data_IF_912175524071
#
_entry.id   IF_912175524071
#
_cell.length_a   1.000
_cell.length_b   1.000
_cell.length_c   1.000
_cell.angle_alpha   90.00
_cell.angle_beta   90.00
_cell.angle_gamma   90.00
#
_symmetry.space_group_name_H-M   'P 1'
#
loop_
_entity.id
_entity.type
_entity.pdbx_description
1 polymer ?
#
# COMPACT_ATOMS: atom_id res chain seq x y z
N UNK A 1 33.74 6.52 -73.86
CA UNK A 1 32.91 6.87 -72.70
C UNK A 1 32.88 6.26 -71.29
N UNK A 2 33.39 6.42 -70.21
CA UNK A 2 34.07 5.41 -69.21
C UNK A 2 32.66 6.12 -67.92
N UNK A 3 31.67 4.92 -67.34
CA UNK A 3 30.97 4.98 -66.51
C UNK A 3 32.04 4.54 -65.21
N UNK A 4 31.96 5.64 -64.73
CA UNK A 4 32.71 5.28 -63.31
C UNK A 4 31.45 5.44 -62.38
N UNK A 5 31.32 4.15 -61.25
CA UNK A 5 30.87 3.54 -60.42
C UNK A 5 31.48 4.32 -59.07
N UNK A 6 30.47 4.83 -58.38
CA UNK A 6 30.52 5.08 -57.22
C UNK A 6 30.30 4.20 -55.60
N UNK A 7 30.89 3.59 -55.22
CA UNK A 7 30.54 2.64 -53.79
C UNK A 7 29.39 3.81 -52.87
N UNK A 8 28.12 3.21 -52.78
CA UNK A 8 27.57 3.48 -51.70
C UNK A 8 27.90 3.00 -50.54
N UNK A 9 28.79 3.79 -49.64
CA UNK A 9 29.06 3.50 -47.91
C UNK A 9 27.66 3.40 -47.29
N UNK A 10 27.47 2.14 -47.02
CA UNK A 10 26.10 2.15 -46.19
C UNK A 10 26.73 2.57 -44.58
N UNK A 11 26.53 2.81 -44.01
CA UNK A 11 27.21 3.33 -42.54
C UNK A 11 25.88 2.48 -41.87
N UNK A 12 26.27 1.07 -41.16
CA UNK A 12 25.24 0.35 -40.29
C UNK A 12 25.62 1.50 -39.06
N UNK A 13 24.85 2.44 -38.42
CA UNK A 13 24.42 2.65 -37.55
C UNK A 13 24.34 1.50 -36.56
N UNK A 14 24.91 0.31 -35.67
CA UNK A 14 24.74 -0.11 -34.39
C UNK A 14 24.15 0.91 -33.18
N UNK A 15 22.91 1.16 -33.33
CA UNK A 15 22.73 1.33 -31.96
C UNK A 15 21.97 0.45 -31.20
N UNK A 16 23.41 1.17 -30.16
CA UNK A 16 23.15 0.04 -28.77
C UNK A 16 21.75 -0.08 -28.33
N UNK A 17 21.33 -1.28 -28.51
CA UNK A 17 20.20 -1.57 -28.20
C UNK A 17 20.33 -2.25 -26.67
N UNK A 18 19.91 -1.08 -25.79
CA UNK A 18 20.52 -1.04 -24.14
C UNK A 18 19.02 -2.02 -24.07
N UNK A 19 19.21 -3.06 -23.37
CA UNK A 19 18.21 -3.80 -22.89
C UNK A 19 17.39 -3.09 -22.11
N UNK A 20 16.06 -3.17 -22.47
CA UNK A 20 15.33 -1.68 -21.57
C UNK A 20 15.09 -3.12 -20.49
N UNK A 21 15.07 -1.91 -19.16
CA UNK A 21 14.88 -2.58 -17.92
C UNK A 21 13.66 -1.68 -17.17
N UNK A 22 13.23 -2.54 -16.07
CA UNK A 22 12.37 -1.70 -15.14
C UNK A 22 12.62 -0.47 -14.56
N UNK A 23 13.82 -0.10 -14.75
CA UNK A 23 14.87 1.09 -13.68
C UNK A 23 13.85 2.11 -14.12
N UNK A 24 13.13 2.74 -15.55
CA UNK A 24 12.22 3.67 -15.48
C UNK A 24 10.76 3.18 -15.22
N UNK A 25 10.61 2.42 -14.74
CA UNK A 25 8.60 2.00 -14.07
C UNK A 25 9.52 2.30 -12.38
N UNK A 26 10.40 1.74 -11.93
CA UNK A 26 11.28 2.41 -10.77
C UNK A 26 11.16 3.63 -10.34
N UNK A 27 11.84 4.56 -11.33
CA UNK A 27 12.13 6.33 -11.56
C UNK A 27 10.26 6.83 -11.45
N UNK A 28 9.54 6.16 -12.28
CA UNK A 28 8.07 6.87 -12.07
C UNK A 28 7.27 6.09 -10.67
N UNK A 29 7.62 5.17 -10.30
CA UNK A 29 6.57 4.97 -9.31
C UNK A 29 7.24 5.39 -7.72
N UNK A 30 8.49 6.39 -7.80
CA UNK A 30 9.00 6.37 -6.83
C UNK A 30 8.87 8.13 -6.77
N UNK A 31 8.49 8.55 -8.26
CA UNK A 31 8.46 9.90 -7.89
C UNK A 31 6.77 10.21 -8.18
N UNK A 32 5.66 9.45 -8.53
CA UNK A 32 4.30 8.85 -8.02
C UNK A 32 4.35 8.80 -6.64
N UNK A 33 5.15 8.36 -5.74
CA UNK A 33 5.08 7.95 -4.17
C UNK A 33 5.41 9.45 -3.86
N UNK A 34 6.52 9.95 -4.09
CA UNK A 34 6.67 11.70 -3.23
C UNK A 34 5.66 12.51 -3.91
N UNK A 35 5.18 12.15 -4.87
CA UNK A 35 3.76 13.39 -5.88
C UNK A 35 2.94 13.04 -4.23
N UNK A 36 2.61 12.28 -4.22
CA UNK A 36 1.39 11.65 -3.20
C UNK A 36 1.62 11.78 -2.19
N UNK A 37 3.08 11.39 -1.36
CA UNK A 37 3.16 11.28 -0.14
C UNK A 37 3.70 12.41 0.88
N UNK A 38 4.39 13.65 -0.14
CA UNK A 38 5.24 14.42 0.34
C UNK A 38 4.08 15.53 0.75
N UNK A 39 2.80 16.25 0.27
CA UNK A 39 1.81 17.03 1.40
C UNK A 39 1.60 16.44 2.81
N UNK A 40 1.07 15.14 2.76
CA UNK A 40 1.17 14.72 4.62
C UNK A 40 2.34 14.57 5.09
N UNK A 41 3.19 13.96 4.73
CA UNK A 41 4.57 13.85 5.73
C UNK A 41 5.34 15.13 5.95
N UNK A 42 5.17 15.98 4.48
CA UNK A 42 5.56 17.52 5.31
C UNK A 42 5.41 18.15 6.17
N UNK A 43 3.58 18.42 6.10
CA UNK A 43 2.94 19.45 6.59
C UNK A 43 2.72 18.43 8.13
N UNK A 44 3.18 17.19 8.11
CA UNK A 44 2.74 16.55 9.54
C UNK A 44 4.21 16.66 10.43
N UNK A 45 5.29 16.35 9.40
CA UNK A 45 6.77 16.93 10.43
C UNK A 45 6.68 18.21 10.62
N UNK A 46 6.22 19.52 9.58
CA UNK A 46 5.75 21.06 10.29
C UNK A 46 5.43 21.01 11.52
N UNK A 47 4.02 20.26 11.85
CA UNK A 47 3.05 20.70 13.08
C UNK A 47 1.86 21.17 12.19
N UNK A 48 1.52 21.19 11.15
CA UNK A 48 0.52 21.96 10.28
C UNK A 48 -0.08 21.06 9.25
N UNK A 49 -0.39 19.82 9.64
CA UNK A 49 -1.67 18.72 8.79
C UNK A 49 -2.55 18.81 8.77
N UNK A 50 -3.29 19.59 10.46
CA UNK A 50 -4.86 19.78 10.85
C UNK A 50 -4.65 21.09 9.98
N UNK A 51 -3.98 21.76 10.15
CA UNK A 51 -4.12 23.56 8.94
C UNK A 51 -3.93 22.96 7.59
N UNK A 52 -3.20 22.64 6.68
CA UNK A 52 -3.43 22.43 5.63
C UNK A 52 -4.06 21.69 4.77
N UNK A 53 -4.39 20.28 5.22
CA UNK A 53 -5.01 19.73 4.96
C UNK A 53 -6.31 19.65 4.57
N UNK A 54 -6.84 20.03 3.09
CA UNK A 54 -8.32 20.08 2.99
C UNK A 54 -9.33 19.34 3.08
N UNK A 55 -10.69 19.60 3.70
CA UNK A 55 -12.08 18.70 3.58
C UNK A 55 -12.40 19.08 2.21
N UNK A 56 -13.24 17.72 1.43
CA UNK A 56 -13.29 17.82 0.23
C UNK A 56 -14.96 18.10 0.66
N UNK A 57 -15.79 18.38 -0.55
CA UNK A 57 -17.16 18.77 -0.27
C UNK A 57 -17.78 17.79 0.71
N UNK A 58 -18.48 17.63 1.62
CA UNK A 58 -19.42 16.84 2.02
C UNK A 58 -18.34 16.17 3.22
N UNK A 59 -17.65 16.34 3.77
CA UNK A 59 -16.45 16.13 4.55
C UNK A 59 -16.64 16.74 6.01
N UNK A 60 -17.04 17.42 5.97
CA UNK A 60 -17.11 18.24 7.45
C UNK A 60 -17.11 17.08 8.66
N UNK A 61 -18.23 16.24 9.03
CA UNK A 61 -18.35 15.17 9.55
C UNK A 61 -16.97 14.46 10.12
N UNK A 62 -15.82 14.40 8.96
CA UNK A 62 -14.85 13.84 8.92
C UNK A 62 -13.36 14.34 9.35
N UNK A 63 -13.78 15.81 9.45
CA UNK A 63 -12.79 17.05 10.28
C UNK A 63 -12.02 15.78 11.62
N UNK A 64 -12.58 15.57 12.27
CA UNK A 64 -12.17 14.32 13.38
C UNK A 64 -10.72 13.33 13.30
N UNK A 65 -11.01 12.98 11.76
CA UNK A 65 -10.33 11.56 11.14
C UNK A 65 -9.41 11.74 10.49
N UNK A 66 -9.66 12.87 9.65
CA UNK A 66 -9.33 12.57 8.40
C UNK A 66 -7.60 12.25 8.48
N UNK A 67 -6.89 13.71 9.33
CA UNK A 67 -5.24 13.26 9.43
C UNK A 67 -4.72 12.64 10.16
N UNK A 68 -5.19 11.58 10.71
CA UNK A 68 -4.96 10.61 11.40
C UNK A 68 -4.79 8.92 10.07
N UNK A 69 -6.05 9.58 9.15
CA UNK A 69 -6.35 8.76 8.05
C UNK A 69 -5.18 8.71 7.13
N UNK A 70 -5.18 9.95 6.67
CA UNK A 70 -4.23 10.41 5.84
C UNK A 70 -2.68 9.91 6.20
N UNK A 71 -2.40 10.56 7.88
CA UNK A 71 -1.19 9.89 8.01
C UNK A 71 -0.72 8.13 8.10
N UNK A 72 -1.69 7.36 8.55
CA UNK A 72 -1.29 5.85 8.96
C UNK A 72 -1.73 5.30 7.47
N UNK A 73 -2.28 5.84 6.36
CA UNK A 73 -2.03 4.94 5.03
C UNK A 73 -1.28 5.39 4.79
N UNK A 74 -0.66 6.59 4.41
CA UNK A 74 0.69 7.14 3.96
C UNK A 74 1.66 6.51 4.39
N UNK A 75 1.30 6.53 5.59
CA UNK A 75 2.89 5.38 6.08
C UNK A 75 3.31 4.83 5.89
N UNK A 76 1.85 3.31 5.94
CA UNK A 76 1.71 2.17 5.48
C UNK A 76 1.98 2.08 4.12
N UNK A 77 1.85 2.35 3.60
CA UNK A 77 2.24 2.32 1.88
C UNK A 77 3.61 3.35 1.52
N UNK A 78 3.98 3.63 2.32
CA UNK A 78 5.62 4.49 2.09
C UNK A 78 6.60 3.03 3.13
N UNK A 79 6.19 3.10 4.05
CA UNK A 79 7.49 2.02 4.97
C UNK A 79 7.91 1.17 4.75
N UNK A 80 7.46 0.17 3.45
CA UNK A 80 8.98 -0.97 3.17
C UNK A 80 9.71 -0.03 2.32
N UNK A 81 9.42 0.94 1.44
CA UNK A 81 10.45 1.64 0.75
C UNK A 81 11.22 2.56 1.69
N UNK A 82 11.13 2.66 3.13
CA UNK A 82 11.57 3.57 4.04
C UNK A 82 12.65 2.20 4.23
N UNK A 83 12.41 1.20 4.82
CA UNK A 83 13.16 0.18 5.55
C UNK A 83 14.38 -0.45 5.05
N UNK A 84 14.22 -0.10 3.18
CA UNK A 84 15.67 -0.25 2.20
C UNK A 84 16.80 0.91 3.17
N UNK A 85 16.61 1.57 3.98
CA UNK A 85 17.63 2.64 4.15
C UNK A 85 17.68 3.86 3.28
N UNK A 86 18.26 4.35 4.22
CA UNK A 86 19.63 5.55 2.81
C UNK A 86 20.55 5.19 2.50
N UNK A 87 20.66 5.76 1.38
CA UNK A 87 21.86 5.18 0.19
C UNK A 87 22.71 6.09 -0.42
N UNK A 88 23.94 6.22 -1.18
CA UNK A 88 24.30 7.33 -1.67
C UNK A 88 23.22 7.86 -3.52
N UNK A 89 22.53 7.01 -3.78
CA UNK A 89 21.74 7.49 -4.97
C UNK A 89 20.71 8.56 -4.82
N UNK A 90 20.38 9.07 -5.68
CA UNK A 90 19.35 9.98 -5.54
C UNK A 90 17.97 9.87 -5.22
N UNK A 91 17.62 8.38 -5.09
CA UNK A 91 16.54 7.64 -4.74
C UNK A 91 16.94 7.44 -2.98
N UNK A 92 17.97 7.05 -2.93
CA UNK A 92 18.37 6.72 -1.17
C UNK A 92 18.53 8.26 -0.31
N UNK A 93 18.97 9.72 -1.60
CA UNK A 93 18.97 10.18 -0.49
C UNK A 93 17.56 10.93 -0.07
N UNK A 94 16.48 10.73 -1.44
CA UNK A 94 14.92 10.98 -1.21
C UNK A 94 14.50 10.31 -0.07
N UNK A 95 14.74 9.09 0.11
CA UNK A 95 14.50 8.05 1.24
C UNK A 95 14.92 8.16 2.66
N UNK A 96 16.39 9.03 2.76
CA UNK A 96 16.61 9.47 3.95
C UNK A 96 16.27 10.79 4.50
N UNK A 97 15.59 11.97 3.70
CA UNK A 97 14.67 12.92 3.97
C UNK A 97 13.38 11.99 4.24
N UNK A 98 12.86 11.52 3.58
CA UNK A 98 11.56 10.97 4.08
C UNK A 98 11.40 10.03 5.50
N UNK A 99 12.62 9.29 5.65
CA UNK A 99 12.55 8.54 7.25
C UNK A 99 13.03 9.65 8.21
N UNK A 100 13.61 10.77 7.92
CA UNK A 100 13.58 11.55 8.97
C UNK A 100 11.88 12.73 9.12
N UNK A 101 11.81 12.81 7.99
CA UNK A 101 10.53 13.51 8.35
C UNK A 101 9.16 12.55 8.47
N UNK A 102 9.01 11.36 8.59
CA UNK A 102 8.32 10.80 8.77
C UNK A 102 8.69 10.30 10.32
N UNK A 103 9.45 9.81 10.98
CA UNK A 103 9.99 10.27 12.38
C UNK A 103 9.41 11.20 13.00
N UNK A 104 9.45 12.61 12.20
CA UNK A 104 8.86 13.87 12.99
C UNK A 104 7.54 14.12 12.87
N UNK A 105 7.02 13.40 11.98
CA UNK A 105 5.55 13.49 11.70
C UNK A 105 5.17 12.61 12.68
N UNK A 106 5.74 11.24 13.02
CA UNK A 106 5.18 10.63 14.20
C UNK A 106 4.84 10.97 15.67
N UNK A 107 5.99 11.60 15.45
CA UNK A 107 6.11 11.93 17.08
C UNK A 107 4.76 13.53 17.24
N UNK A 108 5.14 14.31 16.43
CA UNK A 108 3.71 15.44 15.98
C UNK A 108 2.33 14.74 16.27
N UNK A 109 2.13 13.66 15.57
CA UNK A 109 1.04 12.98 15.62
C UNK A 109 0.23 12.34 17.13
N UNK A 110 1.67 11.75 17.80
CA UNK A 110 1.54 10.95 18.98
C UNK A 110 1.54 11.80 20.39
N UNK A 111 2.29 13.52 20.41
CA UNK A 111 3.03 14.13 21.24
C UNK A 111 1.85 14.85 21.41
N UNK A 112 0.60 14.71 23.01
CA UNK A 112 -0.43 15.71 22.95
C UNK A 112 0.33 16.58 23.06
N UNK A 113 1.18 17.40 23.27
CA UNK A 113 1.32 18.82 23.19
C UNK A 113 1.45 19.18 21.62
N UNK A 114 1.66 18.36 20.86
CA UNK A 114 1.40 18.84 19.60
C UNK A 114 0.57 19.54 18.72
N UNK A 115 0.41 20.49 18.11
CA UNK A 115 -0.86 21.35 17.63
C UNK A 115 -1.44 20.00 16.64
N UNK A 116 -0.66 19.17 15.87
CA UNK A 116 -1.13 17.94 15.49
C UNK A 116 -1.38 16.60 16.01
N UNK A 117 -1.30 16.62 17.18
CA UNK A 117 -1.67 15.79 18.22
C UNK A 117 -3.53 14.85 17.49
N UNK A 118 -3.06 13.74 17.10
CA UNK A 118 -4.24 12.77 16.06
C UNK A 118 -5.41 12.38 17.31
N UNK A 119 -6.41 12.15 16.57
CA UNK A 119 -7.63 11.76 17.33
C UNK A 119 -7.57 10.38 17.53
N UNK A 120 -7.00 9.67 18.94
CA UNK A 120 -7.14 8.12 18.72
C UNK A 120 -8.13 7.72 19.58
N UNK A 121 -9.63 8.30 20.16
CA UNK A 121 -10.13 7.85 20.95
C UNK A 121 -11.62 8.22 20.95
N UNK A 122 -11.78 9.36 20.18
CA UNK A 122 -13.18 9.67 19.77
C UNK A 122 -14.11 8.98 18.65
N UNK A 123 -15.03 8.28 18.42
CA UNK A 123 -15.80 8.02 17.42
C UNK A 123 -15.09 6.21 17.17
N UNK A 124 -15.47 5.67 16.16
CA UNK A 124 -15.14 4.40 15.64
C UNK A 124 -13.66 4.45 14.49
N UNK A 125 -13.81 5.59 13.79
CA UNK A 125 -12.74 5.64 12.80
C UNK A 125 -11.51 5.58 13.65
N UNK A 126 -10.95 6.03 14.34
CA UNK A 126 -9.73 6.09 14.83
C UNK A 126 -8.64 4.97 15.40
N UNK A 127 -9.60 3.47 15.82
CA UNK A 127 -9.32 2.09 15.25
C UNK A 127 -8.56 2.28 13.90
N UNK A 128 -9.25 2.07 12.87
CA UNK A 128 -9.01 1.80 11.42
C UNK A 128 -7.55 2.42 11.47
N UNK A 129 -7.48 3.63 11.40
CA UNK A 129 -6.47 4.37 11.20
C UNK A 129 -5.14 4.30 11.93
N UNK A 130 -5.15 4.16 13.11
CA UNK A 130 -4.35 3.57 14.20
C UNK A 130 -3.52 2.12 13.40
N UNK A 131 -4.46 1.24 12.97
CA UNK A 131 -4.32 0.19 12.62
C UNK A 131 -3.51 0.13 11.36
N UNK A 132 -3.59 1.52 10.15
CA UNK A 132 -2.82 1.64 9.00
C UNK A 132 -1.75 2.19 9.80
N UNK A 133 -1.21 2.71 10.73
CA UNK A 133 -0.45 3.55 11.82
C UNK A 133 0.66 2.35 11.82
N UNK A 134 -0.01 1.57 12.92
CA UNK A 134 0.65 0.07 13.31
C UNK A 134 1.10 -0.23 12.12
N UNK A 135 0.38 -0.76 10.89
CA UNK A 135 1.14 -1.40 9.70
C UNK A 135 2.18 -1.01 9.34
N UNK A 136 2.24 0.10 9.34
CA UNK A 136 3.51 1.27 8.53
C UNK A 136 4.96 1.33 9.99
N UNK A 137 4.45 1.13 11.04
CA UNK A 137 5.94 1.01 12.29
C UNK A 137 6.04 -0.65 12.27
N UNK A 138 5.40 -1.41 12.14
CA UNK A 138 5.99 -3.22 11.81
C UNK A 138 6.28 -2.65 10.52
N UNK A 139 6.01 -2.59 9.46
CA UNK A 139 6.99 -2.73 7.99
C UNK A 139 8.22 -1.95 8.06
N UNK A 140 8.51 -1.01 8.97
CA UNK A 140 9.85 -0.27 8.98
C UNK A 140 10.49 0.08 10.23
N UNK A 141 10.40 -1.07 11.01
CA UNK A 141 10.34 -0.96 12.69
C UNK A 141 12.12 -0.10 13.00
N UNK A 142 12.95 -0.35 12.32
CA UNK A 142 14.81 0.05 12.56
C UNK A 142 14.54 1.87 11.98
N UNK A 143 13.82 1.76 10.92
CA UNK A 143 13.34 3.58 10.43
C UNK A 143 12.99 4.45 11.50
N UNK A 144 11.82 3.91 11.57
CA UNK A 144 10.53 4.57 12.29
C UNK A 144 10.70 4.63 14.25
N UNK A 145 11.02 2.98 14.35
CA UNK A 145 11.18 2.51 16.13
C UNK A 145 11.98 3.11 16.19
N UNK A 146 12.76 2.20 16.44
CA UNK A 146 14.05 2.11 17.05
C UNK A 146 14.80 3.29 17.07
N UNK A 147 15.18 4.11 16.56
CA UNK A 147 15.76 5.86 16.84
C UNK A 147 15.05 6.62 17.62
N UNK A 148 13.51 6.35 18.18
CA UNK A 148 12.60 7.38 18.86
C UNK A 148 13.18 7.07 20.37
N UNK A 149 13.31 8.23 21.09
CA UNK A 149 13.41 8.11 22.67
C UNK A 149 12.69 7.50 23.28
N UNK A 150 12.67 7.61 24.48
CA UNK A 150 11.73 6.43 25.32
C UNK A 150 10.64 7.08 25.85
N UNK A 151 10.71 8.47 25.65
CA UNK A 151 8.73 9.48 25.77
C UNK A 151 8.52 9.31 24.41
N UNK A 152 9.06 9.87 23.51
CA UNK A 152 8.21 9.16 22.02
C UNK A 152 7.42 7.81 22.07
N UNK A 153 8.16 7.07 22.70
CA UNK A 153 7.66 5.34 22.39
C UNK A 153 6.83 5.33 23.41
N UNK A 154 6.79 5.89 24.45
CA UNK A 154 5.60 5.77 25.27
C UNK A 154 4.42 6.25 24.87
N UNK A 155 4.45 7.85 24.40
CA UNK A 155 3.26 8.42 23.60
C UNK A 155 2.94 7.61 22.21
N UNK A 156 3.67 7.19 21.59
CA UNK A 156 3.23 5.98 20.10
C UNK A 156 2.44 4.99 21.18
N UNK A 157 2.83 4.54 22.10
CA UNK A 157 2.03 3.20 22.87
C UNK A 157 0.61 3.45 23.59
N UNK A 158 0.75 4.78 23.91
CA UNK A 158 -0.54 5.39 24.54
C UNK A 158 -1.21 5.70 23.94
N UNK A 159 -0.99 6.39 22.49
CA UNK A 159 -1.73 6.45 21.54
C UNK A 159 -2.48 5.15 20.93
N UNK A 160 -1.82 4.33 20.92
CA UNK A 160 -2.29 2.83 20.26
C UNK A 160 -2.74 2.55 21.29
N UNK A 161 -2.79 2.31 22.53
CA UNK A 161 -3.48 1.43 23.42
C UNK A 161 -4.36 2.06 24.04
N UNK A 162 -4.72 3.72 23.55
CA UNK A 162 -6.30 4.50 23.83
C UNK A 162 -7.15 3.69 22.86
N UNK A 163 -6.63 2.95 21.76
CA UNK A 163 -8.08 2.50 20.72
C UNK A 163 -8.23 1.37 21.11
N UNK A 164 -8.02 0.64 22.31
CA UNK A 164 -8.98 -0.48 23.04
C UNK A 164 -10.26 -0.44 23.67
N UNK A 165 -9.98 1.20 23.86
CA UNK A 165 -11.54 1.31 24.54
C UNK A 165 -12.72 0.97 23.34
N UNK A 166 -12.37 1.31 21.55
CA UNK A 166 -12.96 1.13 20.72
C UNK A 166 -13.49 0.02 20.33
N UNK A 167 -14.73 -0.53 20.08
CA UNK A 167 -15.43 -1.96 19.93
C UNK A 167 -15.43 -2.10 18.31
N UNK A 168 -14.71 -3.23 17.91
CA UNK A 168 -14.74 -3.46 16.49
C UNK A 168 -16.51 -4.20 15.93
N UNK A 169 -16.49 -3.76 14.82
CA UNK A 169 -17.56 -4.33 14.56
C UNK A 169 -17.01 -6.42 14.05
N UNK A 170 -18.23 -6.84 13.44
CA UNK A 170 -17.95 -8.21 13.40
C UNK A 170 -17.81 -8.37 11.68
N UNK A 171 -16.42 -7.67 11.34
CA UNK A 171 -16.39 -7.60 9.87
C UNK A 171 -14.58 -7.49 10.08
N UNK A 172 -14.65 -6.97 8.71
CA UNK A 172 -12.65 -6.85 9.20
C UNK A 172 -11.88 -5.86 9.86
N UNK A 173 -12.76 -5.05 10.68
CA UNK A 173 -12.63 -4.27 11.65
C UNK A 173 -11.91 -5.28 13.01
N UNK A 174 -12.58 -6.06 13.17
CA UNK A 174 -11.17 -7.48 14.17
C UNK A 174 -10.14 -7.46 13.17
N UNK A 175 -9.46 -6.98 12.47
CA UNK A 175 -8.39 -6.92 12.11
C UNK A 175 -7.61 -5.77 12.40
N UNK A 176 -8.45 -4.67 12.55
CA UNK A 176 -7.43 -3.09 12.66
C UNK A 176 -7.02 -3.63 14.46
N UNK A 177 -8.08 -4.08 15.36
CA UNK A 177 -7.50 -4.64 16.54
C UNK A 177 -6.30 -5.30 16.15
N UNK A 178 -6.25 -6.20 15.90
CA UNK A 178 -5.28 -7.03 15.89
C UNK A 178 -4.01 -7.04 15.43
N UNK A 179 -3.99 -5.52 14.18
CA UNK A 179 -2.97 -4.85 14.08
C UNK A 179 -2.69 -4.17 14.83
N UNK A 180 -3.09 -3.19 15.54
CA UNK A 180 -2.70 -2.57 17.10
C UNK A 180 -2.15 -3.14 17.64
N UNK A 181 -2.43 -4.24 18.12
CA UNK A 181 -1.99 -5.20 19.15
C UNK A 181 -1.04 -6.51 18.84
N UNK A 182 -1.05 -5.93 17.32
CA UNK A 182 0.79 -6.75 16.86
C UNK A 182 1.74 -5.69 17.13
N UNK A 183 1.85 -4.84 16.73
CA UNK A 183 2.59 -3.53 16.67
C UNK A 183 3.02 -2.92 18.51
N UNK A 184 1.68 -2.81 19.35
CA UNK A 184 2.38 -3.12 21.22
C UNK A 184 3.28 -4.13 21.38
N UNK A 185 2.85 -5.60 20.80
CA UNK A 185 3.08 -6.64 21.43
C UNK A 185 4.66 -6.86 20.87
N UNK A 186 4.84 -6.30 19.49
CA UNK A 186 6.29 -6.19 18.83
C UNK A 186 7.52 -5.65 19.43
N UNK A 187 6.06 -4.44 20.16
CA UNK A 187 7.28 -2.90 20.87
C UNK A 187 7.93 -2.88 22.26
N UNK A 188 6.15 -3.73 22.61
CA UNK A 188 6.69 -3.62 24.53
C UNK A 188 6.36 -5.01 25.17
N UNK A 189 5.93 -6.13 24.34
CA UNK A 189 6.21 -7.12 24.54
C UNK A 189 4.75 -7.88 25.62
N UNK A 190 3.79 -6.72 25.32
CA UNK A 190 2.36 -6.70 26.22
C UNK A 190 1.36 -7.21 24.56
N UNK A 191 0.42 -7.48 24.93
CA UNK A 191 -0.54 -8.09 23.89
C UNK A 191 -2.09 -8.41 24.27
N UNK A 192 -2.93 -7.89 24.05
CA UNK A 192 -4.24 -8.65 24.29
C UNK A 192 -4.62 -9.62 23.14
N UNK A 193 -4.45 -10.67 23.67
CA UNK A 193 -4.45 -11.93 22.65
C UNK A 193 -6.01 -12.09 22.39
N UNK A 194 -7.00 -11.79 23.19
CA UNK A 194 -7.91 -12.40 22.66
C UNK A 194 -8.78 -11.61 21.73
N UNK A 195 -8.37 -10.05 20.86
CA UNK A 195 -8.28 -9.54 19.70
C UNK A 195 -7.84 -10.12 18.53
N UNK A 196 -6.44 -10.65 18.73
CA UNK A 196 -6.07 -11.81 17.74
C UNK A 196 -6.39 -12.66 17.60
N UNK A 197 -6.80 -13.67 18.78
CA UNK A 197 -7.78 -14.65 18.30
C UNK A 197 -8.89 -14.46 17.89
N UNK A 198 -9.63 -13.70 18.19
CA UNK A 198 -11.04 -13.67 17.42
C UNK A 198 -10.59 -13.17 16.19
N UNK A 199 -9.87 -12.24 15.83
CA UNK A 199 -9.83 -11.46 14.68
C UNK A 199 -9.51 -12.63 13.43
N UNK A 200 -8.35 -13.82 13.73
CA UNK A 200 -7.56 -14.64 13.13
C UNK A 200 -8.98 -16.11 12.82
N UNK A 201 -9.87 -16.52 14.24
CA UNK A 201 -10.60 -17.23 14.13
C UNK A 201 -12.01 -16.70 13.16
N UNK A 202 -12.42 -15.28 12.78
CA UNK A 202 -13.25 -15.08 12.48
C UNK A 202 -13.10 -14.92 10.88
N UNK A 203 -12.01 -14.79 10.42
CA UNK A 203 -11.59 -14.99 9.13
C UNK A 203 -11.86 -16.04 8.34
N UNK A 204 -11.08 -17.48 9.56
CA UNK A 204 -11.35 -18.76 9.26
C UNK A 204 -12.32 -18.93 8.66
N UNK A 205 -13.70 -18.49 9.56
CA UNK A 205 -15.23 -18.89 9.38
C UNK A 205 -15.29 -18.00 7.98
N UNK A 206 -14.70 -17.10 7.76
CA UNK A 206 -15.42 -16.20 6.51
C UNK A 206 -14.48 -15.99 5.42
N UNK A 207 -13.96 -17.74 5.49
CA UNK A 207 -13.06 -18.14 4.16
C UNK A 207 -14.22 -18.50 3.45
N UNK A 208 -13.97 -18.25 2.01
CA UNK A 208 -15.53 -18.49 1.04
C UNK A 208 -14.70 -19.17 -0.26
N UNK A 209 -13.25 -19.42 0.04
CA UNK A 209 -12.76 -20.53 -1.07
C UNK A 209 -11.79 -19.74 -2.25
N UNK A 210 -11.12 -19.98 -2.77
CA UNK A 210 -10.03 -19.01 -4.53
C UNK A 210 -9.66 -18.27 -4.04
N UNK A 211 -9.36 -17.94 -2.61
CA UNK A 211 -8.33 -16.95 -2.49
C UNK A 211 -8.95 -16.00 -1.38
N UNK A 212 -10.22 -15.94 -1.79
CA UNK A 212 -11.15 -14.93 -0.79
C UNK A 212 -11.56 -15.19 0.44
N UNK A 213 -12.08 -13.91 1.34
CA UNK A 213 -12.87 -14.12 2.16
C UNK A 213 -13.90 -13.35 2.04
N UNK A 214 -15.10 -13.27 2.71
CA UNK A 214 -16.25 -12.47 3.66
C UNK A 214 -15.90 -11.08 4.44
N UNK A 215 -16.40 -10.71 4.17
CA UNK A 215 -16.40 -9.46 5.00
C UNK A 215 -17.35 -9.01 6.33
N UNK A 216 -17.20 -9.75 7.25
CA UNK A 216 -17.65 -10.59 8.05
C UNK A 216 -18.90 -12.03 7.73
N UNK A 217 -20.30 -12.27 7.90
CA UNK A 217 -20.46 -13.51 7.70
C UNK A 217 -20.88 -13.73 6.01
N UNK A 218 -21.15 -12.53 5.52
CA UNK A 218 -21.50 -11.74 3.70
C UNK A 218 -20.37 -11.92 3.03
N UNK A 219 -20.33 -12.40 1.97
CA UNK A 219 -19.61 -12.18 0.81
C UNK A 219 -20.07 -11.22 -0.14
N UNK A 220 -18.75 -10.24 -0.38
CA UNK A 220 -18.88 -8.55 -0.71
C UNK A 220 -18.14 -8.34 -2.18
N UNK A 221 -18.69 -9.01 -3.33
CA UNK A 221 -17.67 -7.74 -3.94
C UNK A 221 -17.25 -6.79 -4.49
N UNK A 222 -15.95 -6.68 -3.65
CA UNK A 222 -15.18 -5.53 -3.72
C UNK A 222 -14.24 -5.69 -3.34
N UNK A 223 -12.99 -5.09 -3.17
CA UNK A 223 -11.66 -4.76 -3.06
C UNK A 223 -11.06 -4.69 -1.32
N UNK A 224 -11.87 -5.01 -0.59
CA UNK A 224 -11.53 -5.39 0.66
C UNK A 224 -10.21 -6.43 1.15
N UNK A 225 -10.79 -7.53 0.39
CA UNK A 225 -9.64 -8.78 0.77
C UNK A 225 -8.34 -7.92 0.48
N UNK A 226 -7.80 -6.95 -0.88
CA UNK A 226 -6.86 -6.62 -0.58
C UNK A 226 -6.62 -5.20 -0.06
N UNK A 227 -8.08 -4.13 0.30
CA UNK A 227 -7.18 -3.11 1.10
C UNK A 227 -7.00 -3.23 2.70
N UNK A 228 -7.73 -4.42 3.11
CA UNK A 228 -7.27 -4.68 4.56
C UNK A 228 -6.90 -6.31 4.59
N UNK A 229 -8.02 -7.25 4.73
CA UNK A 229 -8.01 -8.38 5.03
C UNK A 229 -6.87 -9.52 4.82
N UNK A 230 -6.12 -9.55 3.61
CA UNK A 230 -5.38 -10.77 3.56
C UNK A 230 -4.17 -9.64 3.83
N UNK A 231 -3.94 -8.53 3.73
CA UNK A 231 -2.45 -7.71 3.97
C UNK A 231 -2.20 -7.64 6.05
N UNK A 232 -3.54 -7.57 6.19
CA UNK A 232 -3.58 -7.49 7.81
C UNK A 232 -3.35 -9.08 8.32
N UNK A 233 -4.17 -10.09 7.95
CA UNK A 233 -3.39 -11.06 8.63
C UNK A 233 -2.35 -11.78 8.36
N UNK A 234 -1.43 -11.24 7.16
CA UNK A 234 -0.23 -11.83 6.72
C UNK A 234 0.49 -10.97 8.08
N UNK A 235 0.54 -9.76 8.44
CA UNK A 235 1.07 -9.20 9.22
C UNK A 235 0.82 -9.53 10.57
N UNK A 236 -0.70 -9.63 10.80
CA UNK A 236 -0.52 -10.11 12.15
C UNK A 236 -0.79 -11.51 12.67
N UNK A 237 -0.25 -12.45 11.80
CA UNK A 237 0.37 -14.02 11.59
C UNK A 237 1.97 -14.00 11.38
N UNK A 238 2.41 -12.60 10.38
CA UNK A 238 4.02 -12.53 10.78
C UNK A 238 4.52 -12.31 12.47
N UNK A 239 3.52 -11.27 12.99
CA UNK A 239 4.16 -11.03 14.73
C UNK A 239 3.55 -11.82 15.16
N UNK A 240 2.44 -13.05 15.62
CA UNK A 240 2.03 -13.96 16.29
C UNK A 240 3.54 -15.22 15.95
N UNK A 241 4.10 -15.53 14.52
CA UNK A 241 4.53 -16.37 14.51
C UNK A 241 6.15 -15.91 14.76
N UNK A 242 6.43 -14.41 14.68
CA UNK A 242 8.12 -14.06 15.44
C UNK A 242 7.80 -14.17 17.05
N UNK A 243 6.95 -14.04 17.59
CA UNK A 243 6.38 -13.82 19.54
C UNK A 243 6.40 -15.80 19.51
N UNK A 244 6.15 -16.88 18.84
CA UNK A 244 6.53 -18.13 18.92
C UNK A 244 5.03 -18.85 19.30
N UNK A 245 3.62 -17.61 19.06
CA UNK A 245 2.48 -17.99 19.37
C UNK A 245 2.08 -19.27 18.30
N UNK A 246 1.60 -20.26 19.09
CA UNK A 246 0.66 -21.00 17.79
C UNK A 246 -0.13 -20.37 16.71
N UNK A 247 -0.57 -19.19 16.77
CA UNK A 247 -1.57 -18.89 15.99
C UNK A 247 -0.65 -18.51 14.42
N UNK A 248 0.86 -18.51 14.65
CA UNK A 248 1.56 -18.19 13.75
C UNK A 248 1.86 -19.46 12.42
N UNK A 249 1.58 -20.30 13.12
CA UNK A 249 1.63 -21.91 12.33
C UNK A 249 0.38 -21.59 11.16
N UNK A 250 -0.54 -20.95 11.10
CA UNK A 250 -1.49 -20.74 10.38
C UNK A 250 -1.44 -20.09 8.86
N UNK A 251 0.33 -18.64 8.86
CA UNK A 251 0.75 -18.17 7.87
C UNK A 251 0.82 -18.91 6.90
N UNK A 252 1.23 -20.52 6.47
CA UNK A 252 1.86 -20.52 5.44
C UNK A 252 0.14 -21.16 4.48
N UNK A 253 -0.70 -21.15 5.39
CA UNK A 253 -2.23 -21.14 5.15
C UNK A 253 -2.90 -20.01 3.88
N UNK A 254 -2.78 -18.90 4.83
CA UNK A 254 -3.53 -17.27 4.58
C UNK A 254 -1.99 -16.93 3.48
N UNK A 255 -0.75 -17.08 3.43
CA UNK A 255 -0.26 -16.80 2.22
C UNK A 255 -0.52 -17.72 0.64
N UNK A 256 -0.73 -19.14 0.92
CA UNK A 256 -1.37 -19.65 -0.03
C UNK A 256 -2.61 -18.76 -0.78
N UNK A 257 -3.58 -18.59 0.22
CA UNK A 257 -4.58 -17.53 -0.26
C UNK A 257 -4.58 -16.78 -0.83
N UNK A 258 -3.39 -15.71 0.00
CA UNK A 258 -3.22 -14.49 -1.20
C UNK A 258 -2.29 -14.79 -2.05
N UNK A 259 -1.41 -15.74 -2.35
CA UNK A 259 -1.10 -16.19 -3.81
C UNK A 259 -1.94 -16.27 -4.80
N UNK A 260 -3.06 -16.87 -4.05
CA UNK A 260 -4.12 -17.08 -4.80
C UNK A 260 -4.85 -15.98 -5.39
N UNK A 261 -5.20 -15.04 -4.51
CA UNK A 261 -5.87 -13.24 -4.73
C UNK A 261 -5.16 -12.90 -5.71
N UNK A 262 -4.01 -12.90 -5.27
CA UNK A 262 -2.69 -11.73 -6.23
C UNK A 262 -3.07 -12.59 -7.88
N UNK A 263 -2.43 -13.42 -8.01
CA UNK A 263 -2.70 -14.34 -9.21
C UNK A 263 -4.58 -13.57 -9.89
N UNK A 264 -5.55 -13.45 -9.47
CA UNK A 264 -6.11 -12.96 -9.77
C UNK A 264 -6.80 -11.84 -9.88
N UNK A 265 -5.63 -10.79 -9.17
CA UNK A 265 -5.57 -9.64 -9.31
C UNK A 265 -4.72 -8.78 -10.56
N UNK A 266 -3.71 -10.03 -10.90
CA UNK A 266 -3.13 -9.56 -12.15
C UNK A 266 -3.95 -9.45 -13.67
N UNK A 267 -4.47 -10.43 -13.49
CA UNK A 267 -5.28 -11.02 -14.45
C UNK A 267 -6.30 -10.09 -14.41
N UNK A 268 -7.27 -9.22 -13.78
CA UNK A 268 -7.87 -8.46 -13.82
C UNK A 268 -7.42 -7.00 -14.55
N UNK A 269 -6.38 -6.93 -14.42
CA UNK A 269 -5.64 -5.86 -15.17
C UNK A 269 -5.39 -5.59 -16.85
N UNK A 270 -6.47 -4.80 -17.57
CA UNK A 270 -6.97 -4.67 -18.69
C UNK A 270 -5.85 -4.65 -19.19
N UNK A 271 -5.28 -4.90 -20.91
CA UNK A 271 -4.53 -4.63 -21.38
C UNK A 271 -4.25 -2.90 -21.96
N UNK A 272 -5.10 -2.14 -21.68
CA UNK A 272 -4.75 -0.60 -21.40
C UNK A 272 -4.55 -0.01 -19.99
N UNK A 273 -3.99 -1.03 -18.79
CA UNK A 273 -3.80 -0.73 -17.41
C UNK A 273 -4.98 -0.18 -16.90
N UNK A 274 -6.03 -0.43 -17.18
CA UNK A 274 -7.38 -0.75 -16.33
C UNK A 274 -7.87 -1.68 -15.37
N UNK A 275 -8.78 -1.87 -14.37
CA UNK A 275 -9.27 -2.86 -13.44
C UNK A 275 -10.49 -2.57 -13.35
N UNK A 276 -11.65 -3.74 -12.68
CA UNK A 276 -12.74 -3.32 -13.03
C UNK A 276 -12.95 -2.67 -11.83
N UNK A 277 -13.85 -1.77 -11.75
CA UNK A 277 -14.21 -0.34 -10.63
C UNK A 277 -15.75 -1.28 -10.04
N UNK A 278 -15.54 -2.01 -8.78
CA UNK A 278 -17.01 -2.53 -8.36
C UNK A 278 -16.44 -2.75 -6.77
N UNK A 279 -17.58 -2.28 -6.58
CA UNK A 279 -17.73 -2.33 -5.03
C UNK A 279 -17.83 -1.20 -4.48
N UNK A 280 -17.49 -0.98 -3.48
CA UNK A 280 -17.41 0.09 -2.46
C UNK A 280 -15.41 0.72 -2.02
N UNK A 281 -15.45 1.88 -1.79
CA UNK A 281 -13.86 2.75 -1.66
C UNK A 281 -13.70 2.90 -2.99
N UNK A 282 -14.08 3.03 -4.56
CA UNK A 282 -12.93 3.15 -5.05
C UNK A 282 -12.37 3.80 -5.73
N UNK A 283 -12.62 5.11 -4.67
CA UNK A 283 -11.59 6.24 -4.26
C UNK A 283 -10.05 5.49 -3.75
N UNK A 284 -9.77 4.48 -3.38
CA UNK A 284 -8.56 4.17 -2.82
C UNK A 284 -7.70 3.32 -3.93
N UNK A 285 -8.46 4.02 -5.18
CA UNK A 285 -7.79 3.60 -6.49
C UNK A 285 -6.83 2.70 -6.80
N UNK A 286 -5.42 2.42 -7.28
CA UNK A 286 -4.63 0.97 -6.91
C UNK A 286 -4.05 0.83 -5.94
N UNK A 287 -4.53 1.11 -4.29
CA UNK A 287 -4.52 0.64 -3.18
C UNK A 287 -5.36 -0.85 -3.72
N UNK A 288 -5.96 -0.88 -4.52
CA UNK A 288 -6.98 -2.62 -4.81
C UNK A 288 -5.94 -3.52 -5.20
N UNK A 289 -4.52 -3.11 -5.26
CA UNK A 289 -3.56 -3.96 -6.08
C UNK A 289 -2.71 -3.93 -4.45
N UNK A 290 -3.03 -3.71 -3.32
CA UNK A 290 -1.87 -3.98 -2.21
C UNK A 290 -1.53 -5.40 -1.90
N UNK A 291 -2.76 -6.32 -2.07
CA UNK A 291 -2.06 -7.97 -1.73
C UNK A 291 -1.61 -8.70 -3.13
N UNK A 292 -1.42 -8.04 -4.19
CA UNK A 292 -0.21 -8.35 -5.65
C UNK A 292 1.25 -7.64 -5.32
N UNK A 293 1.01 -6.28 -4.46
CA UNK A 293 2.09 -5.60 -4.52
C UNK A 293 3.16 -6.58 -2.98
N UNK A 294 2.44 -7.03 -2.03
CA UNK A 294 2.81 -7.72 -0.60
C UNK A 294 3.59 -8.79 -1.21
N UNK A 295 2.80 -9.63 -1.66
CA UNK A 295 3.61 -10.81 -2.55
C UNK A 295 4.14 -10.84 -3.42
N UNK A 296 4.14 -9.56 -4.18
CA UNK A 296 5.67 -8.99 -4.87
C UNK A 296 6.63 -8.96 -4.52
N UNK A 297 6.53 -8.44 -3.26
CA UNK A 297 7.27 -7.75 -2.38
C UNK A 297 7.77 -9.44 -1.45
N UNK A 298 7.47 -10.07 -1.06
CA UNK A 298 7.92 -11.20 -0.12
C UNK A 298 8.07 -12.22 -1.29
N UNK A 299 8.81 -12.25 -3.05
CA UNK A 299 8.84 -12.94 -3.51
C UNK A 299 7.93 -14.03 -3.60
N UNK A 300 7.03 -14.19 -3.19
CA UNK A 300 6.09 -15.01 -3.06
C UNK A 300 4.98 -15.42 -4.45
N UNK A 301 5.39 -14.69 -5.57
CA UNK A 301 4.71 -14.62 -6.76
C UNK A 301 3.92 -16.44 -7.03
N UNK A 302 2.88 -16.61 -7.37
CA UNK A 302 3.11 -18.01 -8.33
C UNK A 302 3.51 -18.05 -9.54
N UNK A 303 3.86 -19.04 -9.89
CA UNK A 303 4.92 -19.68 -10.90
C UNK A 303 4.14 -18.85 -12.11
N UNK A 304 3.17 -18.68 -12.40
CA UNK A 304 1.96 -18.18 -13.40
C UNK A 304 2.17 -16.67 -13.64
N UNK A 305 2.70 -16.54 -12.66
CA UNK A 305 3.14 -14.29 -12.58
C UNK A 305 4.20 -14.01 -12.13
N UNK A 306 4.85 -13.66 -13.53
CA UNK A 306 6.12 -13.12 -13.40
C UNK A 306 6.68 -11.46 -13.02
N UNK A 307 7.34 -11.29 -11.97
CA UNK A 307 7.68 -10.54 -11.79
C UNK A 307 7.67 -8.75 -12.27
N UNK A 308 8.10 -9.27 -13.77
CA UNK A 308 8.35 -8.10 -14.04
C UNK A 308 6.67 -8.17 -14.84
N UNK A 309 6.07 -8.70 -15.29
CA UNK A 309 4.75 -8.14 -15.45
C UNK A 309 3.62 -7.58 -14.41
N UNK A 310 4.34 -8.19 -13.10
CA UNK A 310 3.47 -7.12 -12.36
C UNK A 310 3.57 -5.96 -12.61
N UNK A 311 4.95 -5.72 -12.21
CA UNK A 311 5.47 -4.15 -12.11
C UNK A 311 5.39 -3.22 -13.58
N UNK A 312 5.00 -4.11 -14.99
CA UNK A 312 4.30 -3.78 -15.96
C UNK A 312 2.87 -3.51 -15.56
N UNK A 313 1.94 -3.98 -14.81
CA UNK A 313 0.97 -3.94 -15.03
C UNK A 313 0.27 -3.19 -13.99
N UNK A 314 1.19 -3.03 -12.79
CA UNK A 314 0.88 -2.33 -11.66
C UNK A 314 1.18 -1.03 -12.21
N UNK A 315 2.13 -0.48 -13.00
CA UNK A 315 2.65 1.14 -13.15
C UNK A 315 1.92 1.01 -14.43
N UNK A 316 1.15 0.99 -15.09
CA UNK A 316 -0.07 0.94 -15.68
C UNK A 316 -0.79 1.19 -15.42
N UNK A 317 -1.53 0.75 -14.34
CA UNK A 317 -2.52 1.29 -13.55
C UNK A 317 -2.41 2.30 -13.21
N UNK A 318 -1.42 2.54 -12.19
CA UNK A 318 -1.37 3.85 -11.70
C UNK A 318 -1.00 5.02 -12.54
N UNK A 319 -0.43 4.85 -13.61
CA UNK A 319 -0.20 5.75 -14.71
C UNK A 319 -1.79 6.36 -15.03
N UNK A 320 -2.74 5.67 -15.21
CA UNK A 320 -4.08 5.71 -15.77
C UNK A 320 -4.70 6.77 -14.55
N UNK A 321 -4.24 6.21 -13.60
CA UNK A 321 -5.26 6.79 -12.31
C UNK A 321 -4.27 8.11 -12.33
N UNK A 322 -3.08 8.29 -12.22
CA UNK A 322 -2.73 8.79 -11.32
C UNK A 322 -2.08 10.59 -12.23
N UNK A 323 -2.33 10.18 -14.17
CA UNK A 323 -1.66 11.22 -14.52
C UNK A 323 -3.15 12.03 -15.19
N UNK A 324 -4.51 11.45 -15.04
CA UNK A 324 -5.76 12.15 -14.82
C UNK A 324 -5.70 13.58 -14.89
N UNK A 325 -6.35 14.24 -15.28
CA UNK A 325 -6.62 15.75 -15.16
C UNK A 325 -7.38 15.68 -13.42
N UNK A 326 -7.35 16.78 -12.99
CA UNK A 326 -7.66 16.80 -11.38
C UNK A 326 -7.83 15.69 -10.94
N UNK A 327 -6.86 14.87 -10.80
CA UNK A 327 -6.32 13.77 -9.43
C UNK A 327 -5.93 14.90 -8.32
N UNK A 328 -5.25 15.61 -9.13
CA UNK A 328 -4.68 16.64 -7.69
C UNK A 328 -5.41 17.75 -7.69
N UNK A 329 -5.67 18.52 -6.66
CA UNK A 329 -5.78 20.15 -6.25
C UNK A 329 -4.46 20.78 -6.32
N UNK A 330 -4.63 22.29 -6.57
CA UNK A 330 -3.60 22.88 -7.18
C UNK A 330 -2.51 23.17 -6.07
N UNK A 331 -2.67 22.43 -4.76
CA UNK A 331 -1.78 22.45 -3.75
C UNK A 331 -1.05 21.06 -3.73
N UNK A 332 -1.67 20.09 -4.81
CA UNK A 332 -1.06 18.98 -4.71
C UNK A 332 -1.98 18.19 -3.81
N UNK A 333 -2.45 18.20 -3.37
CA UNK A 333 -3.83 17.15 -2.70
C UNK A 333 -4.29 16.30 -3.08
N UNK A 334 -5.03 15.09 -2.94
CA UNK A 334 -5.73 14.23 -3.89
C UNK A 334 -7.00 14.48 -3.73
N UNK A 335 -8.01 14.33 -4.79
CA UNK A 335 -9.15 14.28 -4.63
C UNK A 335 -9.88 13.22 -5.19
N UNK A 336 -10.92 13.00 -4.54
CA UNK A 336 -11.71 11.85 -4.75
C UNK A 336 -11.82 11.53 -6.05
N UNK A 337 -11.54 10.32 -6.31
CA UNK A 337 -12.48 9.95 -7.59
C UNK A 337 -11.31 8.65 -8.41
N UNK A 338 -11.40 8.01 -9.40
CA UNK A 338 -10.27 6.85 -9.45
C UNK A 338 -9.90 7.03 -10.60
N UNK A 339 -9.88 8.11 -12.10
CA UNK A 339 -9.33 8.70 -12.59
C UNK A 339 -9.15 10.00 -12.54
N UNK A 340 -9.04 10.93 -12.07
CA UNK A 340 -9.58 12.41 -12.15
C UNK A 340 -9.96 12.86 -10.89
N UNK A 341 -10.80 14.26 -10.92
CA UNK A 341 -11.97 14.33 -9.69
C UNK A 341 -13.11 13.71 -10.37
N UNK A 342 -13.73 12.82 -9.18
CA UNK A 342 -14.80 12.04 -9.12
C UNK A 342 -15.44 11.72 -8.27
N UNK A 343 -15.99 13.36 -7.29
CA UNK A 343 -16.74 13.43 -6.22
C UNK A 343 -18.02 12.14 -6.12
N UNK A 344 -18.62 11.44 -7.08
CA UNK A 344 -20.13 10.91 -7.30
C UNK A 344 -19.62 9.40 -6.76
N UNK A 345 -18.33 8.81 -6.62
CA UNK A 345 -18.18 7.62 -6.31
C UNK A 345 -17.28 7.46 -5.12
N UNK A 346 -17.10 8.64 -4.48
CA UNK A 346 -17.04 8.29 -3.02
C UNK A 346 -18.28 8.33 -2.22
N UNK A 347 -18.41 7.52 -1.25
CA UNK A 347 -19.18 7.23 -0.14
C UNK A 347 -18.86 8.26 0.97
N UNK A 348 -20.14 8.19 1.85
CA UNK A 348 -19.87 8.89 3.20
C UNK A 348 -18.60 9.27 3.91
N UNK A 349 -18.23 7.94 4.23
CA UNK A 349 -17.47 7.87 5.16
C UNK A 349 -15.70 8.27 4.53
N UNK A 350 -15.45 8.36 3.70
CA UNK A 350 -14.76 8.37 2.55
C UNK A 350 -14.39 10.46 2.76
N UNK A 351 -13.32 10.52 3.34
CA UNK A 351 -12.50 11.62 3.65
C UNK A 351 -11.08 11.75 2.64
N UNK A 352 -10.36 13.48 2.13
CA UNK A 352 -9.42 13.01 1.67
C UNK A 352 -7.78 12.21 2.50
N UNK A 353 -8.47 11.83 3.87
CA UNK A 353 -7.39 11.34 4.26
C UNK A 353 -7.17 10.01 3.83
N UNK A 354 -8.78 9.38 3.37
CA UNK A 354 -8.64 8.01 2.88
C UNK A 354 -8.39 7.51 1.47
N UNK A 355 -7.80 8.84 1.29
CA UNK A 355 -7.19 8.63 -0.25
C UNK A 355 -5.59 8.05 -0.58
N UNK A 356 -4.81 8.50 0.61
CA UNK A 356 -3.68 8.08 0.70
C UNK A 356 -3.50 6.50 0.87
N UNK A 357 -4.55 5.69 1.27
CA UNK A 357 -4.69 4.61 0.51
C UNK A 357 -3.96 3.41 -0.64
N UNK A 358 -4.44 4.39 -1.88
CA UNK A 358 -3.55 3.85 -2.61
C UNK A 358 -1.91 3.93 -2.72
N UNK A 359 -1.31 4.60 -1.87
CA UNK A 359 0.13 3.81 -1.81
C UNK A 359 0.34 3.14 -1.53
N UNK A 360 -0.31 2.09 -0.68
CA UNK A 360 -0.14 0.07 -0.30
C UNK A 360 -0.25 -0.25 -1.45
N UNK A 361 -0.50 -0.03 -2.81
CA UNK A 361 -0.31 -0.73 -4.52
C UNK A 361 1.30 -0.41 -4.61
N UNK A 362 2.01 0.70 -3.72
CA UNK A 362 3.65 0.52 -4.29
C UNK A 362 4.25 0.16 -3.38
N UNK A 363 4.02 -1.20 -2.56
CA UNK A 363 4.73 -1.61 -1.89
C UNK A 363 5.77 -2.48 -2.35
N UNK A 364 6.07 -2.69 -3.22
CA UNK A 364 6.80 -3.13 -4.44
C UNK A 364 7.99 -2.38 -4.75
N UNK A 365 7.99 -0.95 -4.24
CA UNK A 365 9.24 -0.38 -4.19
C UNK A 365 10.34 -0.55 -2.55
N UNK A 366 9.10 -1.76 -1.64
CA UNK A 366 10.37 -1.92 -0.84
C UNK A 366 10.93 -3.22 -1.70
N UNK A 367 11.35 -3.32 -2.93
CA UNK A 367 12.40 -4.26 -3.14
C UNK A 367 13.81 -3.30 -3.90
N UNK A 368 15.04 -3.64 -3.26
CA UNK A 368 15.91 -2.99 -3.93
C UNK A 368 16.37 -2.83 -5.19
N UNK A 369 16.57 -1.52 -5.71
CA UNK A 369 16.78 -1.28 -7.42
C UNK A 369 17.01 -2.33 -7.96
N UNK A 370 18.47 -3.35 -7.45
CA UNK A 370 18.64 -4.62 -7.74
C UNK A 370 18.04 -5.90 -8.06
N UNK A 371 16.66 -5.81 -8.08
CA UNK A 371 16.01 -6.75 -7.35
C UNK A 371 15.83 -7.20 -9.27
N UNK A 372 15.58 -8.66 -9.11
CA UNK A 372 14.89 -8.97 -10.36
C UNK A 372 13.48 -8.49 -11.41
N UNK A 373 12.40 -8.37 -10.30
CA UNK A 373 11.37 -7.21 -10.15
C UNK A 373 11.77 -5.81 -10.96
N UNK A 374 12.79 -5.23 -10.62
CA UNK A 374 13.20 -4.14 -11.21
C UNK A 374 14.38 -4.38 -12.44
N UNK A 375 15.02 -5.15 -12.44
CA UNK A 375 16.34 -5.08 -13.46
C UNK A 375 15.58 -5.87 -14.85
N UNK A 376 14.64 -6.98 -14.39
CA UNK A 376 14.70 -7.79 -15.49
C UNK A 376 13.71 -7.02 -17.22
N UNK A 377 14.06 -7.40 -18.66
CA UNK A 377 13.29 -6.92 -19.11
C UNK A 377 11.88 -6.64 -19.27
N UNK A 378 11.15 -5.78 -19.37
CA UNK A 378 9.73 -5.48 -19.39
C UNK A 378 8.77 -7.00 -20.23
N UNK A 379 7.68 -7.45 -19.41
CA UNK A 379 6.88 -8.22 -19.66
C UNK A 379 5.94 -7.89 -19.61
N UNK A 380 4.82 -8.31 -21.00
CA UNK A 380 3.17 -8.09 -20.97
C UNK A 380 2.61 -9.09 -19.62
N UNK A 381 1.93 -8.65 -18.88
CA UNK A 381 1.03 -9.27 -18.22
C UNK A 381 0.00 -9.79 -18.84
N UNK A 382 -0.73 -10.89 -17.80
CA UNK A 382 -1.79 -11.79 -18.75
C UNK A 382 -2.13 -11.46 -19.83
N UNK A 383 -3.59 -10.64 -19.25
CA UNK A 383 -4.41 -9.63 -20.03
C UNK A 383 -4.21 -9.18 -21.58
N UNK A 384 -2.97 -8.65 -20.91
CA UNK A 384 -2.00 -8.15 -22.45
C UNK A 384 -1.40 -9.07 -23.35
N UNK A 385 -1.33 -10.50 -22.83
CA UNK A 385 -0.73 -11.63 -23.03
C UNK A 385 -1.71 -12.35 -24.14
N UNK A 386 -3.05 -12.33 -23.78
CA UNK A 386 -4.28 -13.33 -23.80
C UNK A 386 -5.15 -12.28 -25.29
N UNK A 387 -5.15 -10.88 -25.34
CA UNK A 387 -5.53 -10.14 -25.96
C UNK A 387 -4.63 -9.46 -27.22
N UNK A 388 -3.17 -10.04 -27.02
CA UNK A 388 -2.11 -10.10 -28.35
C UNK A 388 -2.43 -11.56 -28.98
N UNK A 389 -3.58 -11.83 -28.34
CA UNK A 389 -3.51 -14.18 -29.37
C UNK A 389 -2.57 -14.86 -28.72
N UNK A 390 -2.14 -14.46 -27.59
CA UNK A 390 -0.92 -15.34 -26.96
C UNK A 390 -1.23 -16.62 -26.30
N UNK A 391 -1.01 -17.83 -26.79
CA UNK A 391 -1.39 -19.18 -25.94
C UNK A 391 -1.03 -19.33 -24.49
N UNK A 392 -1.71 -18.69 -24.17
CA UNK A 392 -1.91 -18.46 -22.21
C UNK A 392 -2.49 -19.54 -21.64
N UNK A 393 -2.02 -20.12 -20.82
CA UNK A 393 -3.14 -21.42 -19.79
C UNK A 393 -4.14 -20.92 -19.21
N UNK A 394 -5.58 -21.39 -19.06
CA UNK A 394 -6.84 -21.14 -18.67
C UNK A 394 -6.52 -20.90 -16.98
N UNK A 395 -7.29 -20.05 -16.23
CA UNK A 395 -7.23 -19.60 -15.28
C UNK A 395 -8.28 -21.00 -14.19
N UNK A 396 -7.62 -21.55 -13.15
CA UNK A 396 -8.46 -22.27 -12.76
C UNK A 396 -8.20 -22.17 -11.02
N UNK A 397 -9.82 -22.48 -10.32
CA UNK A 397 -9.88 -21.81 -9.28
C UNK A 397 -8.80 -22.76 -8.26
N UNK A 398 -8.34 -22.72 -6.89
CA UNK A 398 -7.74 -23.40 -6.17
C UNK A 398 -8.29 -23.94 -4.39
#
# INVERSE_FOLDING_TARGET
MGMRFLPLLISLMLGSIHAQTGAADREYAVKTLDRIARPVIQSLAEGKLKEKLPLGPGEESRKAYTHLEAFGRTLSGISPWMALGPDATAEGKLRAKYIELSRKALVNATDPKSPDFMNFTTGGQPLVDAAFLSLGLLRAPDQLWTPLTAEQKANVIAALKSTRAIKPGENNWLLFTALVESAIWQFTGECEMAGLEKAVSRHEDWYVGDGTYGDGPNYHWDYYNSFVIQPALIEVLKACKAKGSPLGEKLPVILSRAQRYAEVQERLISPEGTFPVVGRSSSYRFGAFQTLSVIALRHELPKSVEPAAVRGGINAVVRRMIEAPGTFDAQGWLRAGVAGYQPAVKESYISTGSLYLCLNGLLLLGLPANDPLWTDAPKPWTQKRLWAGENVPSDHAK
#
